data_IF_822424100858
#
_entry.id   IF_822424100858
#
_cell.length_a   1.000
_cell.length_b   1.000
_cell.length_c   1.000
_cell.angle_alpha   90.00
_cell.angle_beta   90.00
_cell.angle_gamma   90.00
#
_symmetry.space_group_name_H-M   'P 1'
#
loop_
_entity.id
_entity.type
_entity.pdbx_description
1 polymer ?
#
# COMPACT_ATOMS: atom_id res chain seq x y z
N UNK A 1 2.59 6.13 11.33
CA UNK A 1 1.87 6.13 10.10
C UNK A 1 1.80 7.40 9.47
N UNK A 2 -0.03 7.96 10.39
CA UNK A 2 0.54 9.29 9.77
C UNK A 2 1.62 9.97 9.98
N UNK A 3 2.17 10.39 11.93
CA UNK A 3 3.54 11.00 11.65
C UNK A 3 4.79 10.79 11.00
N UNK A 4 4.75 9.61 10.21
CA UNK A 4 6.03 9.07 9.58
C UNK A 4 5.47 9.55 8.26
N UNK A 5 4.46 9.75 7.61
CA UNK A 5 4.61 9.70 6.07
C UNK A 5 3.20 10.83 5.62
N UNK A 6 2.71 11.49 6.47
CA UNK A 6 1.55 11.94 6.59
C UNK A 6 0.19 11.87 6.29
N UNK A 7 -0.84 12.60 6.81
CA UNK A 7 -2.09 11.36 6.18
C UNK A 7 -2.28 11.27 4.96
N UNK A 8 -2.22 11.81 4.08
CA UNK A 8 -2.37 11.78 2.51
C UNK A 8 -1.62 10.18 2.10
N UNK A 9 -0.33 9.96 2.46
CA UNK A 9 0.53 8.56 2.18
C UNK A 9 -0.10 7.27 3.03
N UNK A 10 -0.54 7.90 4.34
CA UNK A 10 -0.89 6.98 5.32
C UNK A 10 -2.17 6.42 4.62
N UNK A 11 -3.29 7.29 4.36
CA UNK A 11 -4.22 6.50 3.46
C UNK A 11 -4.00 6.23 2.42
N UNK A 12 -3.46 6.35 1.64
CA UNK A 12 -2.90 5.27 0.52
C UNK A 12 -2.38 4.24 1.03
N UNK A 13 -1.49 4.18 2.16
CA UNK A 13 -0.85 2.43 2.51
C UNK A 13 -2.22 2.22 3.24
N UNK A 14 -2.83 2.46 3.76
CA UNK A 14 -3.85 1.48 4.48
C UNK A 14 -4.56 1.12 3.11
N UNK A 15 -5.41 1.69 2.10
CA UNK A 15 -5.69 1.16 0.98
C UNK A 15 -5.07 0.21 0.39
N UNK A 16 -3.35 0.30 0.08
CA UNK A 16 -3.10 -0.38 -0.87
C UNK A 16 -3.10 -2.21 0.40
N UNK A 17 -2.53 -1.73 2.08
CA UNK A 17 -2.56 -3.12 2.83
C UNK A 17 -4.09 -3.87 2.77
N UNK A 18 -5.22 -2.80 2.89
CA UNK A 18 -6.31 -3.52 2.82
C UNK A 18 -6.68 -4.31 1.22
N UNK A 19 -6.66 -3.60 0.00
CA UNK A 19 -6.81 -4.04 -1.32
C UNK A 19 -5.72 -5.61 -1.13
N UNK A 20 -4.54 -5.68 -0.58
CA UNK A 20 -3.78 -6.93 -0.86
C UNK A 20 -3.83 -7.51 0.13
N UNK A 21 -4.65 -7.27 1.37
CA UNK A 21 -4.81 -8.54 2.50
C UNK A 21 -6.55 -9.17 1.94
N UNK A 22 -7.20 -8.78 0.95
CA UNK A 22 -8.51 -9.12 0.79
C UNK A 22 -8.11 -10.04 -0.41
N UNK A 23 -7.01 -9.44 -1.16
CA UNK A 23 -6.72 -10.68 -2.57
C UNK A 23 -5.44 -11.67 -1.75
N UNK A 24 -5.36 -11.72 -0.39
CA UNK A 24 -4.48 -12.78 0.45
C UNK A 24 -3.35 -12.97 -0.05
N UNK A 25 -2.68 -12.06 -0.61
CA UNK A 25 -1.50 -11.25 -1.23
C UNK A 25 -0.39 -11.27 0.43
N UNK A 26 -0.94 -10.55 0.92
CA UNK A 26 -0.59 -9.97 2.61
C UNK A 26 -1.09 -11.11 3.80
N UNK A 27 -0.50 -11.45 4.29
CA UNK A 27 -1.35 -11.88 5.76
C UNK A 27 -0.96 -11.41 7.00
N UNK A 28 -0.19 -10.16 7.27
CA UNK A 28 -0.27 -9.31 7.74
C UNK A 28 -0.54 -8.18 7.54
N UNK A 29 -1.50 -7.60 7.78
CA UNK A 29 -1.79 -6.11 7.70
C UNK A 29 -1.51 -5.19 8.09
N UNK A 30 -1.08 -4.93 9.94
CA UNK A 30 -0.24 -4.52 10.44
C UNK A 30 1.11 -4.70 10.80
N UNK A 31 1.80 -6.05 10.11
CA UNK A 31 2.91 -6.08 9.66
C UNK A 31 3.32 -5.38 8.36
N UNK A 32 2.55 -5.21 7.51
CA UNK A 32 2.91 -4.76 6.09
C UNK A 32 2.89 -3.13 6.12
N UNK A 33 1.83 -2.82 7.51
CA UNK A 33 1.75 -1.41 7.60
C UNK A 33 3.10 -0.68 7.90
N UNK A 34 3.28 -1.54 9.24
CA UNK A 34 4.77 -1.09 9.86
C UNK A 34 5.86 -1.21 8.77
N UNK A 35 6.11 -2.13 8.12
CA UNK A 35 7.29 -2.35 7.28
C UNK A 35 7.07 -0.97 6.05
N UNK A 36 5.93 -0.18 5.81
CA UNK A 36 5.76 1.02 4.89
C UNK A 36 5.97 2.20 5.95
N UNK A 37 5.81 1.76 7.08
CA UNK A 37 6.12 3.47 7.90
C UNK A 37 7.96 3.20 7.75
N UNK A 38 8.44 2.19 8.42
CA UNK A 38 9.95 1.74 8.36
C UNK A 38 10.60 2.65 7.32
N UNK A 39 10.06 2.14 5.96
CA UNK A 39 10.54 2.39 4.83
C UNK A 39 10.09 4.29 4.52
N UNK A 40 8.83 4.59 4.89
CA UNK A 40 8.69 5.92 4.78
C UNK A 40 9.74 6.60 5.85
N UNK A 41 10.23 6.56 6.98
CA UNK A 41 10.82 7.18 7.58
C UNK A 41 12.35 7.07 7.15
N UNK A 42 13.21 5.54 6.45
CA UNK A 42 14.07 5.83 5.77
C UNK A 42 13.67 6.97 4.61
N UNK A 43 12.83 6.88 3.85
CA UNK A 43 12.73 7.82 2.50
C UNK A 43 12.34 6.98 1.64
N UNK A 44 12.72 5.77 1.71
CA UNK A 44 12.38 4.68 1.08
C UNK A 44 10.90 3.83 0.41
N UNK A 45 10.30 4.48 1.01
CA UNK A 45 8.63 4.53 0.77
C UNK A 45 7.96 5.19 -0.83
N UNK A 46 8.16 3.98 -2.08
CA UNK A 46 7.60 4.62 -3.12
C UNK A 46 6.30 3.98 -3.10
N UNK A 47 5.36 4.69 -2.75
CA UNK A 47 3.52 4.08 -2.94
C UNK A 47 3.23 4.43 -4.33
N UNK A 48 3.47 5.84 -5.34
CA UNK A 48 3.18 5.64 -6.51
C UNK A 48 3.43 4.49 -7.08
N UNK A 49 4.47 3.97 -7.22
CA UNK A 49 4.13 2.00 -7.35
C UNK A 49 3.48 1.36 -7.20
N UNK A 50 3.26 1.25 -5.86
CA UNK A 50 1.92 0.52 -5.55
C UNK A 50 0.74 1.13 -6.09
N UNK A 51 0.63 2.34 -5.86
CA UNK A 51 -0.89 2.50 -6.99
C UNK A 51 -0.65 2.27 -8.60
N UNK A 52 -0.02 2.40 -8.76
CA UNK A 52 0.11 2.18 -10.59
C UNK A 52 0.10 0.61 -10.43
N UNK A 53 0.65 0.11 -9.67
CA UNK A 53 0.73 -1.68 -10.00
C UNK A 53 -0.97 -1.76 -9.21
N UNK A 54 -1.28 -1.92 -8.62
CA UNK A 54 -2.95 -2.29 -8.48
C UNK A 54 -3.79 -1.58 -9.20
N UNK A 55 -3.72 -0.29 -9.93
CA UNK A 55 -4.48 0.50 -11.14
C UNK A 55 -4.47 -0.51 -12.19
N UNK A 56 -3.51 -0.57 -12.55
CA UNK A 56 -3.06 -1.62 -13.71
C UNK A 56 -3.64 -3.49 -13.57
N UNK A 57 -3.52 -3.95 -12.38
CA UNK A 57 -4.19 -4.86 -12.14
C UNK A 57 -5.70 -5.02 -12.47
N UNK A 58 -6.17 -3.82 -11.89
CA UNK A 58 -8.03 -3.75 -11.51
C UNK A 58 -8.21 -3.76 -13.35
N UNK A 59 -7.44 -2.68 -13.75
CA UNK A 59 -7.90 -2.84 -15.15
C UNK A 59 -7.97 -3.94 -15.97
N UNK A 60 -6.92 -4.68 -15.93
CA UNK A 60 -6.79 -6.07 -16.60
C UNK A 60 -8.19 -6.63 -16.48
N UNK A 61 -8.38 -7.40 -15.01
CA UNK A 61 -9.68 -7.84 -14.13
C UNK A 61 -10.59 -7.21 -14.91
N UNK A 62 -10.93 -6.03 -14.86
CA UNK A 62 -12.21 -5.51 -15.71
C UNK A 62 -12.51 -5.94 -16.93
N UNK A 63 -11.28 -6.63 -18.09
CA UNK A 63 -11.44 -6.95 -19.52
C UNK A 63 -11.66 -7.89 -19.64
N UNK A 64 -11.82 -8.85 -18.25
CA UNK A 64 -11.68 -10.15 -18.83
C UNK A 64 -13.08 -10.99 -18.19
#
# INVERSE_FOLDING_TARGET
AVEQMGEQQAAVAIAVTLQKYDRQEVKSPGGYLRAMTDRATAGELHLARSIFGLAARNSMEALN
#
